data_IF_729775931506
#
_entry.id   IF_729775931506
#
_cell.length_a   1.000
_cell.length_b   1.000
_cell.length_c   1.000
_cell.angle_alpha   90.00
_cell.angle_beta   90.00
_cell.angle_gamma   90.00
#
_symmetry.space_group_name_H-M   'P 1'
#
loop_
_entity.id
_entity.type
_entity.pdbx_description
1 polymer ?
#
# COMPACT_ATOMS: atom_id res chain seq x y z
N UNK A 1 17.47 -15.95 -4.28
CA UNK A 1 16.52 -14.70 -3.90
C UNK A 1 16.99 -13.65 -3.40
N UNK A 2 17.04 -12.29 -4.38
CA UNK A 2 17.59 -10.92 -3.94
C UNK A 2 16.36 -10.10 -3.87
N UNK A 3 16.55 -9.36 -2.66
CA UNK A 3 15.71 -8.11 -2.21
C UNK A 3 15.99 -6.56 -2.20
N UNK A 4 15.65 -5.95 -2.76
CA UNK A 4 15.77 -4.53 -3.19
C UNK A 4 14.89 -3.68 -2.56
N UNK A 5 14.84 -2.74 -1.30
CA UNK A 5 14.05 -1.61 -0.72
C UNK A 5 14.76 -0.62 -1.06
N UNK A 6 13.69 0.42 -1.44
CA UNK A 6 13.66 1.86 -1.12
C UNK A 6 12.39 2.42 -0.72
N UNK A 7 12.68 3.22 0.69
CA UNK A 7 11.10 4.01 1.23
C UNK A 7 12.00 5.45 1.19
N UNK A 8 10.79 6.53 0.55
CA UNK A 8 11.43 7.88 0.85
C UNK A 8 9.90 8.66 1.19
N UNK A 9 10.07 8.66 2.50
CA UNK A 9 8.85 9.32 3.56
C UNK A 9 8.50 11.09 2.94
N UNK A 10 7.28 11.37 3.24
CA UNK A 10 6.71 12.50 2.94
C UNK A 10 6.93 13.59 4.56
N UNK A 11 5.79 13.68 5.12
CA UNK A 11 5.33 14.82 6.19
C UNK A 11 5.18 13.23 7.76
N UNK A 12 4.66 12.29 7.64
CA UNK A 12 4.03 11.45 8.33
C UNK A 12 4.81 9.90 8.66
N UNK A 13 5.29 9.29 7.32
CA UNK A 13 6.75 8.51 7.71
C UNK A 13 5.61 7.14 8.00
N UNK A 14 4.37 6.91 7.68
CA UNK A 14 3.70 6.20 7.66
C UNK A 14 3.76 4.61 7.18
N UNK A 15 4.54 4.48 6.01
CA UNK A 15 5.51 3.33 5.09
C UNK A 15 6.08 2.83 5.40
N UNK A 16 5.82 1.04 5.47
CA UNK A 16 7.41 0.21 6.10
C UNK A 16 7.50 -0.97 5.02
N UNK A 17 8.56 -1.33 4.69
CA UNK A 17 8.99 -2.44 3.85
C UNK A 17 10.25 -3.05 4.94
N UNK A 18 9.65 -4.54 5.05
CA UNK A 18 10.20 -5.67 6.44
C UNK A 18 10.70 -6.48 5.54
N UNK A 19 11.43 -7.30 5.84
CA UNK A 19 11.95 -8.35 5.71
C UNK A 19 11.73 -9.79 6.43
N UNK A 20 11.05 -10.82 6.13
CA UNK A 20 11.73 -11.92 6.98
C UNK A 20 12.60 -12.86 6.36
N UNK A 21 12.62 -14.28 6.51
CA UNK A 21 13.36 -15.08 5.91
C UNK A 21 13.27 -15.52 4.56
N UNK A 22 11.30 -15.32 4.41
CA UNK A 22 11.41 -16.25 2.90
C UNK A 22 10.62 -15.08 2.05
N UNK A 23 11.02 -13.53 2.52
CA UNK A 23 10.01 -12.71 1.74
C UNK A 23 9.96 -10.99 2.14
N UNK A 24 9.21 -10.26 1.56
CA UNK A 24 8.97 -8.64 1.93
C UNK A 24 7.54 -8.58 2.48
N UNK A 25 7.25 -7.47 3.29
CA UNK A 25 5.95 -7.09 3.81
C UNK A 25 6.06 -5.79 3.37
N UNK A 26 5.03 -5.23 2.72
CA UNK A 26 5.09 -3.98 2.84
C UNK A 26 3.93 -2.98 3.16
N UNK A 27 3.50 -2.08 4.26
CA UNK A 27 2.68 -1.47 4.90
C UNK A 27 2.56 -0.03 4.72
N UNK A 28 1.11 0.24 4.40
CA UNK A 28 0.81 1.79 4.18
C UNK A 28 0.27 1.98 4.92
N UNK A 29 0.42 3.11 5.95
CA UNK A 29 -0.59 3.54 7.12
C UNK A 29 -1.38 5.12 6.54
N UNK A 30 -2.75 4.48 6.68
CA UNK A 30 -3.58 5.45 5.95
C UNK A 30 -3.53 7.21 7.28
N UNK A 31 -3.03 8.00 6.16
CA UNK A 31 -2.98 9.23 7.03
C UNK A 31 -4.70 9.32 7.50
N UNK A 32 -4.56 10.19 8.27
CA UNK A 32 -6.23 10.15 8.92
C UNK A 32 -5.89 12.11 9.17
N UNK A 33 -6.93 12.35 8.42
CA UNK A 33 -7.44 14.21 8.60
C UNK A 33 -8.63 14.39 10.02
N UNK A 34 -8.73 12.99 10.61
CA UNK A 34 -9.82 13.49 11.94
C UNK A 34 -8.69 13.53 12.99
N UNK A 35 -8.49 14.19 13.87
CA UNK A 35 -7.90 14.83 15.01
C UNK A 35 -8.09 13.74 16.65
N UNK A 36 -9.32 12.55 16.30
CA UNK A 36 -9.69 11.72 17.41
C UNK A 36 -8.83 9.98 16.97
N UNK A 37 -8.63 10.21 15.62
CA UNK A 37 -7.62 8.58 14.75
C UNK A 37 -6.31 9.12 15.58
N UNK A 38 -5.38 8.58 16.01
CA UNK A 38 -3.61 8.54 16.74
C UNK A 38 -3.19 8.31 14.99
N UNK A 39 -2.36 8.95 14.35
CA UNK A 39 -1.52 8.50 13.40
C UNK A 39 -1.29 7.18 13.69
N UNK A 40 -0.73 6.41 11.90
CA UNK A 40 -0.92 5.15 11.88
C UNK A 40 0.37 4.44 12.27
N UNK A 41 1.63 5.53 12.36
CA UNK A 41 3.32 5.26 12.66
C UNK A 41 3.09 3.83 13.41
N UNK A 42 2.49 3.79 14.90
CA UNK A 42 2.62 2.83 15.77
C UNK A 42 1.63 1.50 15.65
N UNK A 43 0.66 1.60 14.79
CA UNK A 43 0.22 0.10 14.74
C UNK A 43 0.70 -0.03 13.61
N UNK A 44 0.89 0.52 12.26
CA UNK A 44 2.15 0.10 11.43
C UNK A 44 3.56 -1.04 12.14
N UNK A 45 4.15 0.05 13.03
CA UNK A 45 5.27 -0.85 13.24
C UNK A 45 4.99 -1.96 14.23
N UNK A 46 3.72 -1.77 15.11
CA UNK A 46 3.10 -3.35 15.71
C UNK A 46 2.75 -4.02 14.94
N UNK A 47 1.90 -4.01 13.85
CA UNK A 47 1.73 -5.18 12.86
C UNK A 47 2.66 -5.35 12.35
N UNK A 48 3.96 -4.79 11.67
CA UNK A 48 4.88 -5.02 11.26
C UNK A 48 5.79 -6.28 12.06
N UNK A 49 5.89 -6.11 13.10
CA UNK A 49 6.46 -6.87 13.88
C UNK A 49 5.72 -8.31 14.14
N UNK A 50 4.81 -8.49 14.29
CA UNK A 50 3.65 -9.27 14.42
C UNK A 50 3.76 -10.01 12.78
N UNK A 51 3.98 -9.71 12.04
CA UNK A 51 3.67 -10.41 10.72
C UNK A 51 5.51 -11.05 10.48
N UNK A 52 6.32 -10.27 10.78
CA UNK A 52 8.01 -10.74 10.65
C UNK A 52 7.66 -12.18 11.31
N UNK A 53 6.74 -12.44 12.10
CA UNK A 53 7.11 -13.25 13.35
C UNK A 53 6.18 -14.39 13.16
N UNK A 54 5.17 -13.78 11.85
CA UNK A 54 3.99 -15.08 11.79
C UNK A 54 4.00 -15.54 10.07
N UNK A 55 4.72 -14.46 9.30
CA UNK A 55 4.75 -15.15 7.88
C UNK A 55 5.49 -16.69 7.52
N UNK A 56 6.87 -16.41 8.26
CA UNK A 56 7.59 -17.59 8.06
C UNK A 56 6.76 -19.06 8.41
N UNK A 57 6.23 -18.71 9.54
CA UNK A 57 5.81 -20.23 9.85
C UNK A 57 3.83 -20.62 9.87
N UNK A 58 3.42 -19.51 9.58
CA UNK A 58 1.96 -19.86 9.47
C UNK A 58 1.46 -20.61 8.06
N UNK A 59 0.52 -21.39 7.94
CA UNK A 59 0.51 -22.53 6.88
C UNK A 59 -0.01 -21.32 5.69
N UNK A 60 -1.12 -20.45 5.52
CA UNK A 60 -1.56 -19.23 5.27
C UNK A 60 -0.90 -17.95 5.17
N UNK A 61 -0.73 -16.80 4.16
CA UNK A 61 -0.47 -15.52 4.23
C UNK A 61 -2.03 -14.95 4.79
N UNK A 62 -3.02 -15.56 4.57
CA UNK A 62 -4.35 -14.70 5.61
C UNK A 62 -4.29 -14.95 6.80
N UNK A 63 -3.60 -16.28 7.59
CA UNK A 63 -3.95 -16.77 8.77
C UNK A 63 -2.91 -15.68 9.59
N UNK A 64 -1.80 -15.48 8.89
CA UNK A 64 -0.55 -14.89 9.50
C UNK A 64 -1.35 -13.47 9.63
N UNK A 65 -1.77 -12.96 8.55
CA UNK A 65 -1.87 -11.36 8.86
C UNK A 65 -3.16 -11.68 9.37
N UNK A 66 -4.71 -12.21 9.70
CA UNK A 66 -5.13 -12.41 10.77
C UNK A 66 -4.86 -12.49 12.05
N UNK A 67 -3.68 -12.67 12.74
CA UNK A 67 -3.35 -13.49 13.87
C UNK A 67 -2.23 -12.17 14.29
N UNK A 68 -1.60 -11.54 13.06
CA UNK A 68 -1.02 -10.61 13.38
C UNK A 68 -1.85 -8.97 13.95
N UNK A 69 -3.00 -8.89 13.35
CA UNK A 69 -4.35 -7.98 13.44
C UNK A 69 -4.43 -7.96 14.60
N UNK A 70 -4.68 -9.23 14.79
CA UNK A 70 -5.65 -9.58 16.64
C UNK A 70 -4.50 -9.12 17.46
N UNK A 71 -3.04 -9.43 17.31
CA UNK A 71 -2.14 -9.45 17.95
C UNK A 71 -1.86 -7.58 18.39
N UNK A 72 -1.82 -6.96 17.36
CA UNK A 72 -1.73 -5.54 17.20
C UNK A 72 -2.76 -4.81 17.76
N UNK A 73 -4.31 -5.28 17.80
CA UNK A 73 -5.17 -4.73 18.55
C UNK A 73 -5.39 -5.09 19.70
N UNK A 74 -5.30 -5.73 19.98
CA UNK A 74 -5.10 -6.24 21.66
C UNK A 74 -4.54 -5.09 22.58
N UNK A 75 -2.62 -5.61 21.99
CA UNK A 75 -1.75 -4.74 22.45
C UNK A 75 -1.81 -3.52 22.53
N UNK A 76 -2.56 -2.42 21.37
CA UNK A 76 -2.81 -1.11 21.36
C UNK A 76 -4.38 -0.52 21.72
N UNK A 77 -5.10 -1.51 22.46
CA UNK A 77 -6.61 -1.44 22.99
C UNK A 77 -7.66 -0.62 21.48
N UNK A 78 -7.45 -1.65 20.50
CA UNK A 78 -7.85 -1.41 19.11
C UNK A 78 -9.06 -1.12 19.15
N UNK A 79 -10.15 -0.51 18.42
CA UNK A 79 -11.65 -0.19 17.95
C UNK A 79 -11.94 -0.71 17.09
N UNK A 80 -12.63 -1.70 16.46
CA UNK A 80 -13.63 -1.31 14.65
C UNK A 80 -13.71 0.35 14.21
N UNK A 81 -13.80 0.62 13.25
CA UNK A 81 -13.92 1.73 12.91
C UNK A 81 -13.07 2.75 13.25
N UNK A 82 -12.74 3.18 14.59
CA UNK A 82 -12.13 4.56 15.53
C UNK A 82 -10.42 4.19 15.70
N UNK A 83 -9.62 3.02 14.64
CA UNK A 83 -8.61 2.96 15.11
C UNK A 83 -7.83 3.74 13.40
N UNK A 84 -6.74 3.46 13.91
CA UNK A 84 -5.59 3.64 12.81
C UNK A 84 -5.78 2.45 11.90
N UNK A 85 -5.80 2.43 9.96
CA UNK A 85 -5.59 0.93 9.52
C UNK A 85 -4.24 1.22 8.48
N UNK A 86 -3.87 -0.03 7.84
CA UNK A 86 -2.79 0.22 6.78
C UNK A 86 -3.53 -1.02 5.87
N UNK A 87 -2.77 -0.51 4.74
CA UNK A 87 -2.94 -1.73 3.49
C UNK A 87 -1.37 -2.86 3.89
N UNK A 88 -1.62 -4.27 3.35
CA UNK A 88 -0.66 -4.87 3.59
C UNK A 88 -0.57 -5.42 2.07
N UNK A 89 0.72 -5.27 1.95
CA UNK A 89 1.07 -6.41 0.57
C UNK A 89 2.43 -7.00 1.24
N UNK A 90 2.38 -8.41 0.80
CA UNK A 90 2.93 -9.48 1.19
C UNK A 90 3.31 -10.56 0.29
N UNK A 91 5.12 -10.41 -0.49
CA UNK A 91 5.50 -11.39 -1.37
C UNK A 91 6.16 -12.81 -0.31
N UNK A 92 5.77 -13.89 -0.36
CA UNK A 92 6.43 -15.29 0.47
C UNK A 92 7.31 -16.16 -0.53
N UNK A 93 8.17 -16.46 -0.43
CA UNK A 93 8.96 -17.40 -1.50
C UNK A 93 9.25 -18.94 -0.83
N UNK A 94 8.70 -19.81 -0.81
CA UNK A 94 8.65 -21.29 -0.88
C UNK A 94 9.80 -21.84 -1.81
N UNK A 95 10.00 -22.55 -1.69
CA UNK A 95 10.83 -23.72 -2.20
C UNK A 95 10.17 -24.04 -3.74
N UNK A 96 9.06 -24.68 -4.06
CA UNK A 96 8.03 -24.77 -5.03
C UNK A 96 7.16 -23.58 -5.74
N UNK A 97 6.84 -22.70 -4.72
CA UNK A 97 6.00 -21.28 -5.33
C UNK A 97 6.64 -20.22 -4.11
N UNK A 98 5.76 -19.04 -5.22
CA UNK A 98 5.76 -17.54 -4.50
C UNK A 98 4.20 -17.19 -3.98
N UNK A 99 4.39 -16.93 -3.05
CA UNK A 99 2.53 -16.60 -2.26
C UNK A 99 2.56 -14.97 -2.04
N UNK A 100 1.17 -15.00 -2.77
CA UNK A 100 1.36 -13.31 -2.63
C UNK A 100 0.00 -12.45 -1.98
N UNK A 101 -0.11 -11.75 -1.29
CA UNK A 101 -1.15 -11.14 -0.54
C UNK A 101 -1.77 -9.91 -0.95
N UNK A 102 -2.49 -9.11 -0.97
CA UNK A 102 -2.87 -7.99 -0.67
C UNK A 102 -4.42 -7.35 -0.27
N UNK A 103 -3.83 -6.66 0.71
CA UNK A 103 -5.09 -6.28 1.93
C UNK A 103 -4.99 -4.80 1.46
N UNK A 104 -6.28 -3.85 0.98
CA UNK A 104 -6.03 -2.52 0.71
C UNK A 104 -5.36 -1.88 -0.63
N UNK A 105 -5.04 -0.85 -1.05
CA UNK A 105 -4.72 -0.64 -2.48
C UNK A 105 -3.14 -0.42 -2.68
N UNK A 106 -2.07 -0.70 -2.06
CA UNK A 106 -0.81 -1.93 -2.14
C UNK A 106 -1.08 -2.62 -3.49
N UNK A 107 0.25 -2.63 -4.53
CA UNK A 107 0.08 -3.11 -5.41
C UNK A 107 1.30 -4.32 -5.62
N UNK A 108 1.22 -5.16 -5.98
CA UNK A 108 2.23 -5.84 -6.37
C UNK A 108 2.32 -6.75 -8.01
N UNK A 109 3.08 -6.31 -8.26
CA UNK A 109 3.48 -5.98 -9.67
C UNK A 109 4.63 -7.96 -10.09
N UNK A 110 3.88 -8.80 -10.78
CA UNK A 110 4.82 -10.33 -11.30
C UNK A 110 5.03 -10.04 -12.36
N UNK A 111 6.70 -9.88 -12.79
CA UNK A 111 7.01 -10.53 -13.57
C UNK A 111 7.13 -11.83 -13.66
N UNK A 112 6.72 -12.24 -15.22
CA UNK A 112 6.33 -13.76 -15.27
C UNK A 112 7.97 -14.47 -16.34
N UNK A 113 8.31 -15.79 -16.38
CA UNK A 113 9.22 -16.56 -17.27
C UNK A 113 8.79 -15.91 -18.87
N UNK A 114 7.46 -15.31 -19.16
CA UNK A 114 7.44 -15.15 -20.28
C UNK A 114 7.15 -14.29 -21.09
N UNK A 115 7.59 -13.03 -20.20
CA UNK A 115 8.40 -11.61 -20.30
C UNK A 115 7.40 -10.55 -20.03
N UNK A 116 5.75 -11.00 -19.81
CA UNK A 116 4.50 -10.44 -19.21
C UNK A 116 5.03 -9.60 -17.87
N UNK A 117 4.33 -9.18 -17.49
CA UNK A 117 3.80 -8.78 -16.13
C UNK A 117 2.71 -8.83 -15.84
N UNK A 118 1.88 -8.95 -14.42
CA UNK A 118 0.73 -9.02 -13.65
C UNK A 118 0.63 -8.00 -12.79
N UNK A 119 -0.53 -6.83 -12.61
CA UNK A 119 -0.62 -6.23 -11.53
C UNK A 119 -1.44 -6.83 -10.88
N UNK A 120 -1.21 -7.09 -9.60
CA UNK A 120 -2.28 -7.59 -8.05
C UNK A 120 -2.72 -6.14 -7.26
N UNK A 121 -3.41 -5.88 -7.50
CA UNK A 121 -4.34 -5.04 -6.23
C UNK A 121 -5.67 -5.25 -5.76
N UNK A 122 -5.71 -4.54 -4.42
CA UNK A 122 -7.38 -4.76 -4.12
C UNK A 122 -7.58 -3.27 -4.76
N UNK A 123 -8.77 -3.56 -5.50
CA UNK A 123 -9.54 -2.08 -6.01
C UNK A 123 -10.82 -1.48 -5.19
N UNK A 124 -11.22 -2.52 -4.31
CA UNK A 124 -12.44 -2.38 -3.67
C UNK A 124 -12.72 -0.23 -2.95
N UNK A 125 -11.15 -0.15 -2.28
CA UNK A 125 -11.29 1.11 -1.85
C UNK A 125 -12.21 2.11 -3.36
N UNK A 126 -10.98 1.91 -3.90
CA UNK A 126 -11.08 3.10 -5.47
C UNK A 126 -12.32 3.26 -5.73
N UNK A 127 -13.31 1.82 -5.70
CA UNK A 127 -14.27 1.66 -6.50
C UNK A 127 -15.28 1.67 -6.00
N UNK A 128 -15.46 2.49 -4.29
CA UNK A 128 -16.82 3.10 -3.60
C UNK A 128 -17.39 4.19 -4.19
N UNK A 129 -18.81 4.42 -4.66
CA UNK A 129 -19.29 5.08 -5.53
C UNK A 129 -19.08 6.41 -4.61
N UNK A 130 -18.21 7.04 -3.90
CA UNK A 130 -18.27 8.33 -2.98
C UNK A 130 -18.02 9.96 -4.04
N UNK A 131 -18.82 10.80 -3.88
CA UNK A 131 -19.04 11.80 -4.61
C UNK A 131 -17.52 12.40 -4.30
N UNK A 132 -17.46 12.86 -2.78
CA UNK A 132 -16.08 13.75 -3.14
C UNK A 132 -14.89 13.63 -3.48
N UNK A 133 -14.86 12.14 -3.81
CA UNK A 133 -13.66 11.25 -4.15
C UNK A 133 -13.43 12.27 -5.82
N UNK A 134 -14.31 12.05 -6.50
CA UNK A 134 -14.61 12.58 -7.69
C UNK A 134 -14.70 13.72 -8.19
N UNK A 135 -15.14 14.46 -7.16
CA UNK A 135 -15.59 16.16 -6.69
C UNK A 135 -13.78 16.36 -6.65
N UNK A 136 -13.12 16.09 -5.72
CA UNK A 136 -11.95 16.47 -5.39
C UNK A 136 -11.08 16.53 -6.80
N UNK A 137 -10.98 15.37 -7.60
CA UNK A 137 -10.51 14.72 -8.52
C UNK A 137 -10.46 15.77 -9.62
N UNK A 138 -12.08 16.20 -9.51
CA UNK A 138 -12.05 17.22 -10.86
C UNK A 138 -11.60 18.55 -10.52
N UNK A 139 -11.76 19.12 -9.18
CA UNK A 139 -10.87 20.29 -9.29
C UNK A 139 -9.93 20.06 -9.30
N UNK A 140 -9.00 19.35 -8.72
CA UNK A 140 -7.63 19.19 -9.04
C UNK A 140 -7.26 19.40 -10.60
N UNK A 141 -8.23 18.24 -11.32
CA UNK A 141 -7.56 18.82 -12.65
C UNK A 141 -7.89 19.82 -13.74
N UNK A 142 -9.24 20.75 -13.01
CA UNK A 142 -9.60 22.05 -13.55
C UNK A 142 -8.30 22.96 -12.91
N UNK A 143 -7.46 23.08 -11.72
CA UNK A 143 -6.60 23.87 -11.66
C UNK A 143 -7.09 24.69 -10.39
N UNK A 144 -7.76 23.82 -9.42
CA UNK A 144 -7.90 24.22 -8.07
C UNK A 144 -8.03 22.84 -6.83
N UNK A 145 -7.43 23.04 -5.92
CA UNK A 145 -7.13 22.32 -4.78
C UNK A 145 -6.45 22.32 -4.10
N UNK A 146 -5.98 21.80 -3.04
CA UNK A 146 -4.74 22.20 -1.80
C UNK A 146 -5.48 22.94 -1.14
N UNK A 147 -7.00 23.57 -1.37
CA UNK A 147 -7.28 24.84 -0.60
C UNK A 147 -8.18 24.05 1.05
N UNK A 148 -8.92 24.98 1.43
CA UNK A 148 -9.93 24.82 2.63
C UNK A 148 -11.27 23.72 2.00
N UNK A 149 -11.12 24.05 0.81
CA UNK A 149 -12.28 23.27 0.29
C UNK A 149 -11.85 22.05 0.44
N UNK A 150 -10.53 21.49 -0.65
CA UNK A 150 -10.57 20.30 -0.54
C UNK A 150 -9.91 19.67 0.50
N UNK A 151 -9.51 20.43 1.29
CA UNK A 151 -9.43 19.75 3.22
C UNK A 151 -10.67 19.24 3.62
N UNK A 152 -11.53 20.08 3.21
CA UNK A 152 -13.16 19.61 3.35
C UNK A 152 -13.68 18.50 3.06
N UNK A 153 -13.25 18.50 1.56
CA UNK A 153 -14.02 17.16 0.78
C UNK A 153 -13.38 15.97 0.91
N UNK A 154 -11.95 15.84 1.44
CA UNK A 154 -11.02 14.84 1.90
C UNK A 154 -11.47 14.76 3.77
N UNK A 155 -11.67 15.42 4.13
CA UNK A 155 -12.32 15.00 5.64
C UNK A 155 -14.11 14.40 5.28
N UNK A 156 -14.82 14.76 4.36
CA UNK A 156 -16.06 14.21 4.31
C UNK A 156 -15.80 12.61 3.61
N UNK A 157 -15.00 12.96 2.12
CA UNK A 157 -14.49 11.44 2.20
C UNK A 157 -14.26 10.16 2.82
N UNK A 158 -13.30 10.30 3.95
CA UNK A 158 -12.79 9.99 4.77
C UNK A 158 -13.80 9.55 5.94
N UNK A 159 -14.62 10.17 6.29
CA UNK A 159 -15.88 9.80 6.97
C UNK A 159 -17.01 8.70 6.55
N UNK A 160 -17.15 8.79 5.00
CA UNK A 160 -17.83 8.01 4.10
C UNK A 160 -17.04 6.49 3.96
N UNK A 161 -15.50 7.08 3.79
CA UNK A 161 -15.18 5.83 3.36
C UNK A 161 -14.90 5.05 5.11
N UNK A 162 -14.79 5.68 5.96
CA UNK A 162 -14.89 4.60 7.02
C UNK A 162 -16.04 3.80 7.77
N UNK A 163 -17.22 4.74 7.37
CA UNK A 163 -18.75 3.95 7.39
C UNK A 163 -18.36 2.65 6.52
N UNK A 164 -17.87 2.63 5.01
CA UNK A 164 -17.82 1.14 4.64
C UNK A 164 -16.68 0.77 5.06
N UNK A 165 -15.87 1.05 5.84
CA UNK A 165 -14.04 -0.20 5.92
C UNK A 165 -15.03 -1.35 6.82
N UNK A 166 -14.06 -2.46 6.60
CA UNK A 166 -14.32 -3.81 6.77
C UNK A 166 -16.29 -4.21 6.44
N UNK A 167 -16.33 -4.11 5.98
CA UNK A 167 -17.87 -4.63 5.34
C UNK A 167 -17.70 -4.89 4.07
N UNK A 168 -18.54 -5.93 3.80
CA UNK A 168 -18.79 -6.74 2.57
C UNK A 168 -18.93 -5.88 1.60
N UNK A 169 -19.92 -5.25 1.49
CA UNK A 169 -20.57 -3.90 0.92
C UNK A 169 -19.54 -2.51 0.57
N UNK A 170 -18.45 -2.63 1.23
CA UNK A 170 -17.47 -1.79 1.31
C UNK A 170 -16.11 -2.28 0.89
N UNK A 171 -14.83 -1.68 1.23
CA UNK A 171 -13.55 -2.30 1.41
C UNK A 171 -12.68 -2.84 2.39
N UNK A 172 -11.93 -3.23 2.52
CA UNK A 172 -11.00 -3.97 3.73
C UNK A 172 -9.95 -4.02 3.77
N UNK A 173 -9.44 -3.56 4.88
CA UNK A 173 -8.22 -3.14 5.06
C UNK A 173 -8.03 -3.34 6.75
N UNK A 174 -5.71 -3.30 6.72
CA UNK A 174 -6.02 -3.71 8.18
C UNK A 174 -6.05 -2.99 9.25
N UNK A 175 -6.79 -3.27 10.39
CA UNK A 175 -7.33 -2.42 11.27
C UNK A 175 -7.19 -3.45 12.66
N UNK A 176 -8.21 -3.05 13.27
CA UNK A 176 -8.81 -3.57 14.50
C UNK A 176 -9.33 -5.02 14.38
N UNK A 177 -10.32 -5.28 13.48
CA UNK A 177 -10.95 -6.72 13.24
C UNK A 177 -9.72 -7.64 12.06
N UNK A 178 -9.95 -8.72 13.47
CA UNK A 178 -8.91 -9.62 12.71
C UNK A 178 -9.29 -10.48 11.03
N UNK A 179 -10.80 -10.28 10.56
CA UNK A 179 -11.62 -10.93 9.78
C UNK A 179 -11.17 -10.25 8.03
N UNK A 180 -10.84 -8.92 8.43
CA UNK A 180 -10.63 -8.55 7.08
C UNK A 180 -9.41 -9.13 6.39
N UNK A 181 -8.59 -9.93 6.81
CA UNK A 181 -7.81 -11.00 6.50
C UNK A 181 -8.10 -12.16 5.31
N UNK A 182 -9.27 -12.08 5.82
CA UNK A 182 -10.21 -13.31 5.15
C UNK A 182 -10.68 -12.76 4.00
N UNK A 183 -10.48 -11.31 2.87
CA UNK A 183 -11.17 -10.68 2.42
C UNK A 183 -9.87 -10.34 1.97
N UNK A 184 -8.63 -10.36 2.29
CA UNK A 184 -7.16 -10.22 1.28
C UNK A 184 -7.04 -11.05 -0.11
N UNK A 185 -6.79 -10.28 -1.38
CA UNK A 185 -6.84 -10.81 -2.13
C UNK A 185 -5.33 -11.54 -2.70
N UNK A 186 -5.54 -13.04 -2.64
CA UNK A 186 -4.50 -13.91 -2.50
C UNK A 186 -4.04 -14.64 -3.74
N UNK A 187 -2.92 -14.60 -4.54
CA UNK A 187 -2.50 -15.23 -5.41
C UNK A 187 -1.27 -16.14 -5.20
N UNK A 188 -1.08 -17.31 -5.72
CA UNK A 188 0.08 -18.32 -5.37
C UNK A 188 0.08 -18.60 -7.03
N UNK A 189 2.01 -19.25 -7.79
CA UNK A 189 2.61 -18.91 -8.64
C UNK A 189 3.38 -20.33 -8.60
N UNK A 190 3.76 -21.33 -9.11
CA UNK A 190 4.95 -22.30 -8.91
C UNK A 190 6.09 -21.12 -9.66
N UNK A 191 7.03 -21.06 -8.25
CA UNK A 191 8.15 -20.56 -8.85
C UNK A 191 9.54 -20.52 -9.78
N UNK A 192 9.02 -21.30 -10.58
CA UNK A 192 9.55 -21.14 -12.16
C UNK A 192 9.22 -20.50 -12.92
N UNK A 193 7.78 -20.11 -12.52
CA UNK A 193 6.89 -19.40 -13.11
C UNK A 193 7.09 -17.68 -13.30
N UNK A 194 8.30 -17.35 -12.19
CA UNK A 194 7.92 -16.04 -11.93
C UNK A 194 9.69 -15.80 -11.72
N UNK A 195 9.79 -14.58 -12.39
CA UNK A 195 11.42 -13.83 -12.58
C UNK A 195 11.39 -13.05 -11.55
N UNK A 196 10.72 -11.93 -11.12
CA UNK A 196 10.57 -11.10 -9.91
C UNK A 196 9.20 -10.28 -9.91
N UNK A 197 9.42 -9.86 -8.30
CA UNK A 197 7.68 -9.42 -7.72
C UNK A 197 8.20 -7.92 -7.44
N UNK A 198 7.70 -6.75 -7.96
CA UNK A 198 7.58 -5.43 -7.23
C UNK A 198 6.58 -5.40 -6.40
N UNK A 199 6.79 -4.67 -5.02
CA UNK A 199 6.03 -4.57 -4.06
C UNK A 199 5.71 -2.87 -3.73
N UNK A 200 4.51 -2.47 -3.97
CA UNK A 200 4.62 -0.33 -3.77
C UNK A 200 3.71 -0.18 -3.20
N UNK A 201 3.66 0.65 -2.84
CA UNK A 201 2.52 1.77 -2.07
C UNK A 201 2.11 2.71 -3.15
N UNK A 202 0.88 2.97 -2.48
CA UNK A 202 0.01 3.83 -4.07
C UNK A 202 0.85 5.19 -4.39
N UNK A 203 1.62 6.00 -3.84
CA UNK A 203 2.34 6.85 -4.01
C UNK A 203 3.33 6.99 -4.36
N UNK A 204 4.19 5.51 -4.18
CA UNK A 204 5.04 5.04 -5.85
C UNK A 204 4.64 5.14 -6.63
N UNK A 205 3.49 4.09 -7.22
CA UNK A 205 2.97 2.89 -8.14
C UNK A 205 2.27 4.46 -8.99
N UNK A 206 1.58 5.15 -8.40
CA UNK A 206 0.73 6.21 -9.38
C UNK A 206 2.08 7.61 -9.90
N UNK A 207 2.92 7.50 -9.30
CA UNK A 207 3.91 8.54 -9.56
C UNK A 207 4.92 8.03 -10.57
N UNK A 208 5.40 6.34 -10.83
CA UNK A 208 6.19 5.62 -11.75
C UNK A 208 5.45 5.54 -13.01
N UNK A 209 4.05 5.39 -12.61
CA UNK A 209 2.85 5.32 -13.90
C UNK A 209 2.93 6.62 -14.22
N UNK A 210 2.69 7.58 -14.08
CA UNK A 210 2.89 8.82 -14.60
C UNK A 210 4.42 9.28 -15.25
N UNK A 211 5.27 8.98 -14.62
CA UNK A 211 6.44 9.31 -15.30
C UNK A 211 6.72 8.40 -16.36
N UNK A 212 5.69 7.29 -16.77
CA UNK A 212 6.37 6.20 -17.49
C UNK A 212 7.17 5.48 -17.64
N UNK A 213 7.69 5.15 -16.37
CA UNK A 213 8.93 4.14 -15.99
C UNK A 213 8.29 2.76 -16.10
N UNK A 214 9.01 1.66 -16.93
CA UNK A 214 8.52 0.15 -16.99
C UNK A 214 9.13 -0.83 -15.78
N UNK A 215 7.60 -1.48 -15.59
CA UNK A 215 8.17 -2.28 -14.23
C UNK A 215 9.32 -3.47 -14.13
N UNK A 216 9.86 -3.71 -15.31
CA UNK A 216 10.72 -4.42 -15.75
C UNK A 216 12.36 -3.79 -15.28
N UNK A 217 11.89 -2.34 -15.71
CA UNK A 217 13.17 -1.36 -15.01
C UNK A 217 13.76 -1.07 -13.79
N UNK A 218 12.21 -1.37 -13.32
CA UNK A 218 12.36 -1.00 -11.86
C UNK A 218 13.27 -2.28 -10.81
N UNK A 219 12.19 -3.61 -11.36
CA UNK A 219 12.73 -4.71 -10.98
C UNK A 219 14.11 -5.21 -11.14
N UNK A 220 14.87 -4.64 -12.09
CA UNK A 220 16.27 -4.33 -12.00
C UNK A 220 17.22 -3.80 -11.50
N UNK A 221 16.70 -2.64 -10.44
CA UNK A 221 17.29 -1.69 -9.59
C UNK A 221 17.93 -2.11 -8.51
N UNK A 222 19.48 -1.69 -8.18
CA UNK A 222 19.59 -1.65 -6.65
C UNK A 222 18.53 -0.37 -5.95
N UNK A 223 19.02 -1.25 -4.43
CA UNK A 223 18.26 -0.26 -3.22
C UNK A 223 18.77 1.42 -3.49
N UNK A 224 20.00 2.10 -4.09
CA UNK A 224 20.77 3.21 -4.37
C UNK A 224 19.30 3.30 -5.98
N UNK A 225 19.43 2.96 -6.28
CA UNK A 225 18.68 3.48 -8.05
C UNK A 225 17.47 3.65 -7.63
N UNK A 226 16.50 2.92 -6.82
CA UNK A 226 15.25 2.80 -6.81
C UNK A 226 14.90 3.88 -6.21
N UNK A 227 15.55 4.12 -4.84
CA UNK A 227 15.81 5.78 -4.15
C UNK A 227 16.00 6.70 -4.90
N UNK A 228 16.82 6.55 -6.03
CA UNK A 228 16.63 8.10 -7.19
C UNK A 228 15.51 7.86 -7.93
N UNK A 229 14.61 6.64 -8.22
CA UNK A 229 13.67 6.84 -8.59
C UNK A 229 12.44 7.26 -8.09
N UNK A 230 12.48 7.26 -6.21
CA UNK A 230 11.34 7.74 -5.94
C UNK A 230 11.85 9.30 -5.52
N UNK A 231 12.83 9.62 -5.61
CA UNK A 231 13.58 10.89 -5.64
C UNK A 231 12.44 11.44 -6.89
N UNK A 232 13.01 11.15 -7.58
CA UNK A 232 12.26 11.28 -9.21
C UNK A 232 10.92 11.92 -9.11
N UNK A 233 10.34 11.17 -8.60
CA UNK A 233 8.54 10.96 -8.16
C UNK A 233 8.38 12.50 -7.64
N UNK A 234 9.38 12.40 -6.56
CA UNK A 234 8.81 13.91 -5.62
C UNK A 234 9.16 14.81 -5.77
N UNK A 235 10.41 14.92 -6.77
CA UNK A 235 10.88 15.90 -7.78
C UNK A 235 9.49 16.60 -8.51
N UNK A 236 9.28 15.38 -9.11
CA UNK A 236 7.80 15.83 -10.46
C UNK A 236 7.27 16.34 -9.10
N UNK A 237 6.22 15.47 -9.08
CA UNK A 237 5.26 16.33 -8.13
C UNK A 237 5.32 17.19 -7.04
N UNK A 238 6.81 17.78 -6.76
CA UNK A 238 7.27 19.58 -6.88
C UNK A 238 7.28 20.00 -7.89
N UNK A 239 7.95 19.84 -9.14
CA UNK A 239 8.29 20.85 -9.94
C UNK A 239 7.08 21.20 -11.02
N UNK A 240 6.88 19.92 -11.88
CA UNK A 240 6.01 19.50 -12.64
C UNK A 240 4.34 19.42 -12.58
N UNK A 241 4.11 18.99 -11.80
CA UNK A 241 2.60 18.78 -10.95
C UNK A 241 2.26 19.07 -9.94
N UNK A 242 2.87 20.42 -9.00
CA UNK A 242 2.82 20.65 -7.86
C UNK A 242 1.11 20.80 -7.67
N UNK A 243 0.39 21.32 -8.26
CA UNK A 243 -1.17 21.05 -8.02
C UNK A 243 -2.11 20.08 -8.58
N UNK A 244 -1.54 18.66 -8.82
CA UNK A 244 -2.02 17.80 -8.99
C UNK A 244 -3.18 17.68 -9.95
N UNK A 245 -2.61 18.76 -11.47
CA UNK A 245 -3.74 18.56 -12.29
C UNK A 245 -3.07 17.33 -13.27
N UNK A 246 -2.13 16.89 -13.62
CA UNK A 246 -1.93 15.83 -14.29
C UNK A 246 -2.15 14.56 -13.18
N UNK A 247 -1.94 14.12 -12.65
CA UNK A 247 -2.03 13.28 -11.54
C UNK A 247 -2.88 13.71 -10.16
N UNK A 248 -4.46 13.95 -10.51
CA UNK A 248 -5.22 14.27 -9.15
C UNK A 248 -5.05 13.57 -8.47
N UNK A 249 -4.64 13.74 -6.98
CA UNK A 249 -4.14 13.26 -5.25
C UNK A 249 -4.61 14.19 -4.45
N UNK A 250 -4.56 13.13 -3.34
CA UNK A 250 -4.89 13.90 -2.19
C UNK A 250 -4.03 14.88 -1.30
N UNK A 251 -3.01 14.22 -1.67
CA UNK A 251 -2.16 15.34 -0.76
C UNK A 251 -0.88 15.58 -1.71
N UNK A 252 -0.27 16.39 -1.91
CA UNK A 252 0.92 17.17 -3.13
C UNK A 252 2.05 15.80 -2.89
N UNK A 253 2.22 15.48 -1.60
CA UNK A 253 3.18 14.50 -1.50
C UNK A 253 2.89 13.43 -0.54
N UNK A 254 3.04 11.92 -1.09
CA UNK A 254 2.78 10.71 -0.20
C UNK A 254 4.47 10.25 0.06
N UNK A 255 4.01 9.28 1.24
CA UNK A 255 5.32 8.55 1.01
C UNK A 255 5.40 7.59 -0.22
N UNK A 256 6.53 6.90 -0.11
CA UNK A 256 6.34 6.07 -1.38
C UNK A 256 7.90 5.10 -1.06
N UNK A 257 7.32 3.69 -1.36
CA UNK A 257 8.01 2.43 -1.21
C UNK A 257 8.26 1.40 -1.94
N UNK A 258 9.24 1.01 -2.43
CA UNK A 258 9.08 -0.25 -3.64
C UNK A 258 10.09 -1.17 -3.16
N UNK A 259 9.33 -1.93 -3.12
CA UNK A 259 10.22 -3.49 -2.92
C UNK A 259 9.95 -4.47 -4.07
N UNK A 260 11.46 -4.87 -4.28
CA UNK A 260 11.95 -5.81 -5.11
C UNK A 260 12.35 -7.15 -4.78
N UNK A 261 11.24 -7.97 -5.44
CA UNK A 261 11.82 -9.62 -4.92
C UNK A 261 12.74 -10.17 -6.29
N UNK A 262 13.64 -10.78 -6.69
CA UNK A 262 14.22 -11.43 -7.53
C UNK A 262 14.35 -13.00 -7.29
N UNK A 263 13.76 -13.62 -8.08
CA UNK A 263 13.84 -15.19 -8.46
C UNK A 263 15.30 -16.09 -8.47
#
# INVERSE_FOLDING_TARGET
MEIAIAELPAQTGEDRALLFETGVIVLDGATSHDPDIPPAVQYVDTLGRELIDRCGTASTLATALADAIRSAADELDLRPNVSPSSTVAVVRVNNDEVELLVLGDSTIVVGTANGRHDMITDDRLSNLPISEASEYRRRLAAGSGYDDIHRGLLRELQRQQRAQRNRHTGYWIAEADPGAAEHAVTVSYPRDAIKWAVVTTDGARDTVEALGIAWPQIAAQSPASLRAILARCHEWEAHADPDGRVLPRSKRHDDKTIAVVRL
#
